data_IF_003104756330
#
_entry.id   IF_003104756330
#
_cell.length_a   1.000
_cell.length_b   1.000
_cell.length_c   1.000
_cell.angle_alpha   90.00
_cell.angle_beta   90.00
_cell.angle_gamma   90.00
#
_symmetry.space_group_name_H-M   'P 1'
#
loop_
_entity.id
_entity.type
_entity.pdbx_description
1 polymer ?
#
# COMPACT_ATOMS: atom_id res chain seq x y z
N UNK A 1 -73.60 36.10 34.54
CA UNK A 1 -73.37 35.66 33.18
C UNK A 1 -71.50 36.02 33.15
N UNK A 2 -70.73 35.17 33.73
CA UNK A 2 -69.14 35.35 33.04
C UNK A 2 -68.93 35.20 31.73
N UNK A 3 -68.13 35.73 31.08
CA UNK A 3 -67.50 35.95 29.84
C UNK A 3 -67.00 35.07 29.21
N UNK A 4 -66.38 34.36 28.62
CA UNK A 4 -65.57 33.40 28.22
C UNK A 4 -64.65 33.97 27.28
N UNK A 5 -63.11 33.95 27.72
CA UNK A 5 -62.34 34.19 27.49
C UNK A 5 -61.18 33.31 27.03
N UNK A 6 -61.52 32.75 26.15
CA UNK A 6 -60.64 31.68 25.33
C UNK A 6 -59.53 32.45 24.16
N UNK A 7 -58.38 32.79 24.97
CA UNK A 7 -57.22 33.64 24.36
C UNK A 7 -56.55 32.37 23.37
N UNK A 8 -56.76 32.99 22.24
CA UNK A 8 -55.84 32.06 20.57
C UNK A 8 -54.62 32.40 20.87
N UNK A 9 -53.93 30.83 21.22
CA UNK A 9 -52.64 30.76 21.40
C UNK A 9 -52.46 30.16 20.19
N UNK A 10 -52.89 30.72 19.20
CA UNK A 10 -52.01 30.19 17.36
C UNK A 10 -51.99 31.70 16.46
N UNK A 11 -50.51 31.96 17.00
CA UNK A 11 -49.92 33.49 15.87
C UNK A 11 -48.98 33.57 16.74
N UNK A 12 -47.55 32.74 16.96
CA UNK A 12 -46.67 32.99 17.03
C UNK A 12 -45.47 31.75 16.62
N UNK A 13 -45.09 31.06 15.78
CA UNK A 13 -44.59 30.20 15.76
C UNK A 13 -44.15 29.98 14.32
N UNK A 14 -43.71 31.28 14.11
CA UNK A 14 -42.78 31.03 12.60
C UNK A 14 -40.99 30.51 13.08
N UNK A 15 -40.90 29.11 13.04
CA UNK A 15 -39.70 28.73 12.96
C UNK A 15 -39.25 29.12 12.11
N UNK A 16 -37.74 30.07 12.61
CA UNK A 16 -36.88 29.77 11.93
C UNK A 16 -35.98 28.72 11.27
N UNK A 17 -36.18 27.86 10.27
CA UNK A 17 -35.48 27.09 10.48
C UNK A 17 -33.51 27.14 10.29
N UNK A 18 -33.26 27.09 11.46
CA UNK A 18 -31.79 27.32 11.29
C UNK A 18 -31.30 25.82 10.58
N UNK A 19 -31.21 25.77 9.13
CA UNK A 19 -30.38 24.88 8.16
C UNK A 19 -28.95 24.82 9.35
N UNK A 20 -28.51 24.04 10.35
CA UNK A 20 -27.76 24.07 10.65
C UNK A 20 -26.55 23.19 9.62
N UNK A 21 -25.53 23.36 9.11
CA UNK A 21 -24.68 22.80 8.35
C UNK A 21 -24.43 21.75 8.56
N UNK A 22 -25.14 19.89 7.86
CA UNK A 22 -24.80 19.15 8.31
C UNK A 22 -23.05 18.98 8.46
N UNK A 23 -23.10 18.72 9.38
CA UNK A 23 -21.43 18.50 10.00
C UNK A 23 -20.88 17.12 9.52
N UNK A 24 -21.23 17.44 8.49
CA UNK A 24 -20.50 15.93 8.02
C UNK A 24 -19.44 16.03 8.73
N UNK A 25 -19.57 14.72 9.49
CA UNK A 25 -17.67 14.17 9.98
C UNK A 25 -16.79 14.13 9.24
N UNK A 26 -15.88 15.18 8.54
CA UNK A 26 -15.23 14.60 7.94
C UNK A 26 -14.29 13.77 8.27
N UNK A 27 -14.65 12.71 7.93
CA UNK A 27 -13.62 11.01 8.16
C UNK A 27 -12.48 11.58 7.56
N UNK A 28 -11.47 11.56 8.87
CA UNK A 28 -10.40 11.72 8.92
C UNK A 28 -9.58 10.83 7.60
N UNK A 29 -9.32 11.14 6.81
CA UNK A 29 -8.40 10.19 5.67
C UNK A 29 -7.39 9.45 6.68
N UNK A 30 -6.95 8.33 6.32
CA UNK A 30 -6.28 7.25 6.90
C UNK A 30 -4.99 7.19 5.76
N UNK A 31 -3.92 7.67 6.56
CA UNK A 31 -2.48 7.04 5.61
C UNK A 31 -2.26 6.10 4.89
N UNK A 32 -1.87 5.74 3.90
CA UNK A 32 -1.65 4.87 3.20
C UNK A 32 -0.06 4.14 3.04
N UNK A 33 0.52 3.56 3.12
CA UNK A 33 1.94 2.87 3.41
C UNK A 33 1.96 1.68 2.82
N UNK A 34 1.97 1.47 1.50
CA UNK A 34 1.46 0.46 0.48
C UNK A 34 2.42 -1.00 0.64
N UNK A 35 4.14 -0.34 1.20
CA UNK A 35 5.04 -1.24 1.41
C UNK A 35 5.94 -0.54 2.65
N UNK A 36 6.32 -1.41 3.39
CA UNK A 36 7.07 -1.17 4.32
C UNK A 36 8.07 -2.74 5.22
N UNK A 37 8.82 -2.34 6.07
CA UNK A 37 9.49 -3.37 6.25
C UNK A 37 9.32 -3.35 8.01
N UNK A 38 8.26 -3.61 8.39
CA UNK A 38 8.17 -3.76 9.87
C UNK A 38 9.14 -4.56 10.48
N UNK A 39 10.17 -5.65 10.26
CA UNK A 39 10.34 -6.43 10.93
C UNK A 39 12.22 -6.12 11.02
N UNK A 40 12.20 -4.80 10.28
CA UNK A 40 13.59 -4.53 10.26
C UNK A 40 13.76 -3.46 11.27
N UNK A 41 12.63 -2.83 12.19
CA UNK A 41 12.86 -1.72 12.89
C UNK A 41 13.45 -1.73 14.05
N UNK A 42 13.72 -3.43 14.94
CA UNK A 42 14.71 -3.52 15.80
C UNK A 42 13.65 -2.99 17.06
N UNK A 43 15.25 -2.34 17.87
CA UNK A 43 14.52 -1.75 18.99
C UNK A 43 13.64 -0.37 18.57
N UNK A 44 13.22 -0.07 17.76
CA UNK A 44 12.36 1.32 17.23
C UNK A 44 11.49 0.56 17.05
N UNK A 45 10.74 -0.51 16.81
CA UNK A 45 9.60 -1.16 16.26
C UNK A 45 8.60 -1.04 17.51
N UNK A 46 8.60 -0.20 18.66
CA UNK A 46 7.84 0.38 19.88
C UNK A 46 7.44 1.28 19.28
N UNK A 47 8.13 2.11 18.89
CA UNK A 47 8.14 4.13 18.33
C UNK A 47 7.40 3.43 17.05
N UNK A 48 7.63 3.27 16.38
CA UNK A 48 7.22 2.86 15.03
C UNK A 48 5.93 2.33 14.99
N UNK A 49 5.78 1.43 15.92
CA UNK A 49 3.78 1.59 15.59
C UNK A 49 3.09 2.15 16.78
N UNK A 50 3.61 2.91 17.97
CA UNK A 50 3.20 4.31 17.92
C UNK A 50 2.81 5.19 17.33
N UNK A 51 4.05 5.44 16.26
CA UNK A 51 3.62 6.35 15.28
C UNK A 51 2.59 5.77 14.34
N UNK A 52 2.38 4.58 13.80
CA UNK A 52 1.68 3.92 12.95
C UNK A 52 0.16 4.61 13.72
N UNK A 53 0.24 4.20 14.72
CA UNK A 53 -1.49 4.05 15.48
C UNK A 53 -1.57 5.62 15.63
N UNK A 54 -1.03 6.02 15.92
CA UNK A 54 -0.79 7.86 16.60
C UNK A 54 -1.49 8.44 15.23
N UNK A 55 -1.10 8.58 13.98
CA UNK A 55 -1.41 9.25 12.91
C UNK A 55 -2.08 8.15 12.06
N UNK A 56 -2.80 7.43 12.19
CA UNK A 56 -3.46 6.38 11.64
C UNK A 56 -2.82 6.09 10.02
N UNK A 57 -1.82 5.73 10.30
CA UNK A 57 -1.17 4.90 8.89
C UNK A 57 -1.38 3.50 8.90
N UNK A 58 -2.51 3.35 7.46
CA UNK A 58 -2.62 1.67 7.53
C UNK A 58 -1.12 1.06 6.77
N UNK A 59 -0.32 0.25 6.97
CA UNK A 59 0.20 -0.55 6.74
C UNK A 59 0.09 -1.65 5.99
N UNK A 60 1.20 -1.87 4.61
CA UNK A 60 0.96 -3.34 4.15
C UNK A 60 2.90 -3.59 4.51
N UNK A 61 2.87 -4.48 5.34
CA UNK A 61 4.27 -4.97 6.36
C UNK A 61 4.65 -6.08 4.91
N UNK A 62 5.43 -5.87 4.23
CA UNK A 62 6.10 -6.74 3.44
C UNK A 62 7.17 -7.48 4.12
N UNK A 63 6.88 -8.94 3.45
CA UNK A 63 7.91 -10.01 4.11
C UNK A 63 9.64 -10.07 3.13
N UNK A 64 10.45 -10.34 3.12
CA UNK A 64 11.09 -10.54 2.35
C UNK A 64 11.24 -12.32 2.63
N UNK A 65 11.38 -12.83 3.40
CA UNK A 65 11.32 -14.35 3.39
C UNK A 65 10.49 -15.47 4.70
N UNK A 66 10.59 -16.20 4.74
CA UNK A 66 9.83 -17.25 6.18
C UNK A 66 9.95 -16.51 7.39
N UNK A 67 10.97 -16.41 7.60
CA UNK A 67 11.36 -15.26 8.92
C UNK A 67 11.01 -14.32 9.23
N UNK A 68 10.98 -13.50 8.45
CA UNK A 68 10.78 -11.98 8.28
C UNK A 68 9.10 -12.06 8.30
N UNK A 69 7.91 -12.76 7.38
CA UNK A 69 7.02 -13.17 7.88
C UNK A 69 6.26 -13.86 8.86
N UNK A 70 6.82 -14.20 9.76
CA UNK A 70 6.68 -14.93 10.85
C UNK A 70 6.86 -14.16 12.28
N UNK A 71 7.68 -12.86 11.69
CA UNK A 71 8.11 -11.70 12.73
C UNK A 71 6.67 -10.65 12.60
N UNK A 72 6.43 -10.83 11.25
CA UNK A 72 5.40 -9.55 10.62
C UNK A 72 4.06 -10.15 11.07
N UNK A 73 3.60 -11.05 11.36
CA UNK A 73 2.69 -11.94 11.84
C UNK A 73 2.17 -11.61 13.28
N UNK A 74 3.29 -11.46 14.18
CA UNK A 74 3.68 -11.65 15.75
C UNK A 74 3.53 -9.34 15.85
N UNK A 75 3.67 -9.21 14.78
CA UNK A 75 3.69 -7.54 14.75
C UNK A 75 2.08 -6.95 14.51
N UNK A 76 1.58 -7.57 13.42
CA UNK A 76 0.42 -7.45 13.21
C UNK A 76 -1.05 -7.86 14.12
N UNK A 77 -0.19 -8.48 15.20
CA UNK A 77 -1.14 -8.47 16.22
C UNK A 77 -1.72 -7.54 17.06
N UNK A 78 -0.48 -6.62 17.03
CA UNK A 78 -0.14 -5.43 18.17
C UNK A 78 -0.85 -4.19 17.13
N UNK A 79 -1.51 -4.12 16.36
CA UNK A 79 -2.11 -2.79 15.24
C UNK A 79 -3.01 -3.50 14.71
N UNK A 80 -3.94 -3.05 14.39
CA UNK A 80 -5.26 -3.46 13.25
C UNK A 80 -4.91 -2.56 12.03
N UNK A 81 -3.79 -1.61 11.55
CA UNK A 81 -3.43 -0.69 10.81
C UNK A 81 -2.32 -1.33 10.29
N UNK A 82 -1.64 -2.69 10.67
CA UNK A 82 -0.75 -3.38 9.96
C UNK A 82 -1.59 -4.61 9.34
N UNK A 83 -1.07 -4.61 8.18
CA UNK A 83 -1.66 -5.60 7.40
C UNK A 83 0.03 -6.88 6.93
N UNK A 84 0.06 -7.63 7.43
CA UNK A 84 1.93 -8.68 7.14
C UNK A 84 1.16 -9.40 5.70
N UNK A 85 2.11 -8.87 5.15
CA UNK A 85 1.91 -9.94 3.51
C UNK A 85 3.38 -10.88 3.44
N UNK A 86 3.01 -11.86 2.46
CA UNK A 86 3.80 -13.13 2.65
C UNK A 86 4.89 -13.52 1.27
N UNK A 87 5.90 -12.89 0.95
CA UNK A 87 6.33 -12.79 -0.20
C UNK A 87 8.14 -13.70 -0.06
N UNK A 88 8.81 -14.19 -1.05
CA UNK A 88 9.56 -14.71 -0.96
C UNK A 88 10.85 -13.35 -2.10
N UNK A 89 11.50 -12.50 -1.49
CA UNK A 89 12.33 -11.37 -2.12
C UNK A 89 13.17 -12.16 -3.08
N UNK A 90 13.67 -11.63 -4.32
CA UNK A 90 14.50 -11.77 -5.46
C UNK A 90 15.39 -12.41 -4.78
N UNK A 91 16.21 -11.80 -3.68
CA UNK A 91 17.12 -12.00 -3.46
C UNK A 91 17.87 -13.39 -2.44
N UNK A 92 16.16 -13.64 -1.48
CA UNK A 92 16.65 -14.52 -0.93
C UNK A 92 15.89 -16.10 -2.13
N UNK A 93 15.56 -16.15 -3.14
CA UNK A 93 14.77 -16.56 -4.41
C UNK A 93 15.57 -17.77 -4.19
N UNK A 94 16.98 -17.88 -4.56
CA UNK A 94 17.69 -19.07 -4.57
C UNK A 94 18.16 -19.95 -3.03
N UNK A 95 17.41 -19.81 -1.94
CA UNK A 95 17.52 -20.42 -0.73
C UNK A 95 15.80 -21.16 -0.76
N UNK A 96 15.03 -20.90 -1.84
CA UNK A 96 13.79 -21.51 -1.25
C UNK A 96 12.99 -22.16 -2.61
N UNK A 97 14.06 -21.78 -4.13
CA UNK A 97 13.69 -22.43 -5.15
C UNK A 97 13.35 -24.01 -5.16
N UNK A 98 14.37 -24.75 -4.74
CA UNK A 98 13.69 -26.27 -4.67
C UNK A 98 12.90 -26.36 -3.09
N UNK A 99 12.45 -25.37 -2.53
CA UNK A 99 11.75 -26.04 -1.81
C UNK A 99 10.03 -25.13 -1.62
N UNK A 100 9.94 -24.94 -2.54
CA UNK A 100 8.15 -24.56 -3.38
C UNK A 100 6.65 -25.19 -2.31
N UNK A 101 7.02 -26.49 -2.14
CA UNK A 101 5.72 -26.54 -1.69
C UNK A 101 5.81 -26.49 0.08
N UNK A 102 6.75 -26.34 0.62
CA UNK A 102 6.76 -25.97 1.84
C UNK A 102 5.94 -24.30 2.05
N UNK A 103 6.20 -23.29 0.86
CA UNK A 103 5.42 -22.18 1.11
C UNK A 103 4.11 -22.06 0.77
N UNK A 104 3.83 -22.97 0.17
CA UNK A 104 1.92 -23.31 -0.01
C UNK A 104 1.49 -22.80 1.05
N UNK A 105 1.69 -23.28 2.13
CA UNK A 105 0.99 -23.35 3.35
C UNK A 105 0.96 -21.61 4.13
N UNK A 106 2.03 -20.76 4.09
CA UNK A 106 2.43 -19.68 4.37
C UNK A 106 1.60 -18.78 3.43
N UNK A 107 1.49 -18.90 1.96
CA UNK A 107 0.94 -18.29 0.96
C UNK A 107 -0.74 -18.73 1.25
N UNK A 108 -1.06 -19.78 1.64
CA UNK A 108 -2.79 -19.87 1.89
C UNK A 108 -2.80 -18.68 3.22
N UNK A 109 -2.54 -18.96 4.30
CA UNK A 109 -3.01 -18.12 5.60
C UNK A 109 -2.57 -16.42 5.38
N UNK A 110 -1.62 -15.96 4.38
CA UNK A 110 -1.49 -14.66 4.17
C UNK A 110 -2.62 -13.91 3.09
N UNK A 111 -2.95 -12.89 3.99
CA UNK A 111 -4.83 -11.96 3.43
C UNK A 111 -3.89 -11.89 1.72
N UNK A 112 -2.23 -11.21 1.86
CA UNK A 112 -2.15 -10.56 0.32
C UNK A 112 -0.67 -11.47 -0.03
N UNK A 113 0.02 -11.55 -1.08
CA UNK A 113 1.16 -11.44 -1.47
C UNK A 113 2.30 -10.88 -1.77
N UNK A 114 3.21 -10.47 -0.99
CA UNK A 114 4.64 -9.67 -1.13
C UNK A 114 5.41 -9.62 -0.11
N UNK A 115 6.73 -9.35 0.06
CA UNK A 115 7.67 -8.91 -1.38
C UNK A 115 7.64 -10.15 -2.11
N UNK A 116 7.39 -10.31 -3.24
CA UNK A 116 7.84 -11.00 -4.48
C UNK A 116 8.60 -10.33 -5.54
N UNK A 117 9.39 -11.03 -6.75
CA UNK A 117 9.78 -9.88 -7.93
C UNK A 117 10.77 -10.74 -8.74
N UNK A 118 11.13 -10.19 -9.52
CA UNK A 118 12.50 -9.72 -10.12
C UNK A 118 13.74 -8.31 -9.68
N UNK A 119 15.04 -9.06 -9.48
CA UNK A 119 15.39 -7.73 -9.29
C UNK A 119 17.20 -8.77 -10.26
N UNK A 120 16.79 -8.10 -11.27
CA UNK A 120 18.44 -7.99 -12.41
C UNK A 120 19.26 -7.07 -12.50
N UNK A 121 18.91 -5.88 -11.75
CA UNK A 121 19.92 -4.49 -11.53
C UNK A 121 20.55 -4.76 -10.38
N UNK A 122 20.24 -4.68 -9.20
CA UNK A 122 20.85 -4.81 -7.61
C UNK A 122 21.72 -6.00 -7.25
N UNK A 123 21.18 -7.57 -7.68
CA UNK A 123 21.43 -8.49 -7.61
C UNK A 123 22.51 -8.75 -8.72
N UNK A 124 23.99 -8.94 -7.88
CA UNK A 124 25.12 -9.32 -9.95
C UNK A 124 24.96 -11.08 -9.64
N UNK A 125 24.85 -11.63 -8.92
CA UNK A 125 24.77 -12.74 -9.25
C UNK A 125 23.71 -13.50 -10.52
N UNK A 126 24.19 -13.41 -11.62
CA UNK A 126 23.11 -13.80 -12.09
C UNK A 126 22.45 -15.60 -12.34
N UNK A 127 23.36 -15.88 -11.34
CA UNK A 127 23.37 -17.63 -11.61
C UNK A 127 22.09 -17.69 -10.51
N UNK A 128 21.72 -16.91 -9.73
CA UNK A 128 20.30 -16.70 -8.97
C UNK A 128 19.19 -16.50 -9.89
N UNK A 129 18.92 -15.45 -10.93
CA UNK A 129 18.14 -15.09 -11.76
C UNK A 129 16.57 -16.30 -12.18
N UNK A 130 17.43 -17.55 -12.86
CA UNK A 130 16.25 -18.57 -13.10
C UNK A 130 15.70 -18.82 -11.59
N UNK A 131 15.82 -19.26 -10.40
CA UNK A 131 15.30 -18.95 -9.24
C UNK A 131 14.41 -18.08 -9.35
N UNK A 132 14.74 -16.80 -9.32
CA UNK A 132 14.05 -15.62 -9.01
C UNK A 132 12.82 -15.72 -9.89
N UNK A 133 13.23 -16.17 -11.14
CA UNK A 133 11.60 -16.24 -11.84
C UNK A 133 10.91 -17.70 -11.55
N UNK A 134 11.02 -18.47 -11.31
CA UNK A 134 10.66 -19.85 -10.78
C UNK A 134 9.96 -19.62 -9.74
N UNK A 135 10.09 -18.70 -8.27
CA UNK A 135 9.75 -18.27 -7.28
C UNK A 135 8.53 -17.23 -7.54
N UNK A 136 9.06 -16.22 -8.57
CA UNK A 136 8.18 -15.25 -8.83
C UNK A 136 6.91 -15.74 -9.41
N UNK A 137 7.07 -16.78 -10.24
CA UNK A 137 6.03 -17.36 -11.20
C UNK A 137 5.16 -18.20 -10.29
N UNK A 138 5.43 -19.04 -9.45
CA UNK A 138 4.97 -19.71 -8.19
C UNK A 138 4.01 -19.07 -7.32
N UNK A 139 4.40 -17.92 -7.24
CA UNK A 139 3.38 -16.71 -6.37
C UNK A 139 2.61 -16.50 -6.96
N UNK A 140 2.95 -15.92 -8.50
CA UNK A 140 1.92 -15.05 -9.40
C UNK A 140 1.04 -16.20 -9.42
N UNK A 141 1.45 -17.58 -9.88
CA UNK A 141 0.20 -18.25 -9.86
C UNK A 141 -0.94 -18.71 -9.05
N UNK A 142 -0.45 -18.59 -7.36
CA UNK A 142 -1.43 -18.97 -6.73
C UNK A 142 -1.76 -17.66 -6.11
N UNK A 143 -1.17 -16.32 -6.47
CA UNK A 143 -2.01 -15.16 -6.40
C UNK A 143 -3.37 -15.38 -7.40
N UNK A 144 -2.91 -15.72 -8.77
CA UNK A 144 -4.18 -15.94 -9.69
C UNK A 144 -5.68 -16.79 -9.08
N UNK A 145 -4.55 -17.97 -8.55
CA UNK A 145 -5.84 -19.29 -8.15
C UNK A 145 -7.02 -18.57 -6.92
N UNK A 146 -6.01 -17.84 -6.15
CA UNK A 146 -6.55 -17.22 -4.60
C UNK A 146 -7.30 -15.92 -4.64
N UNK A 147 -6.98 -15.61 -5.76
CA UNK A 147 -7.46 -14.11 -5.32
C UNK A 147 -7.26 -12.86 -5.16
N UNK A 148 -5.93 -13.10 -4.77
CA UNK A 148 -4.81 -12.28 -3.74
C UNK A 148 -4.40 -10.88 -4.51
N UNK A 149 -4.22 -9.93 -4.16
CA UNK A 149 -3.57 -8.67 -4.69
C UNK A 149 -2.04 -9.30 -3.91
N UNK A 150 -1.07 -8.26 -5.14
CA UNK A 150 0.46 -8.77 -5.16
C UNK A 150 1.04 -7.65 -4.99
N UNK A 151 2.28 -7.80 -4.19
CA UNK A 151 3.01 -6.64 -4.13
C UNK A 151 4.54 -6.65 -4.56
N UNK A 152 5.08 -6.23 -5.75
CA UNK A 152 6.14 -6.50 -6.36
C UNK A 152 7.10 -5.41 -7.06
N UNK A 153 8.29 -5.62 -6.56
CA UNK A 153 9.61 -5.57 -6.56
C UNK A 153 10.28 -5.95 -8.06
N UNK A 154 10.37 -4.20 -8.79
CA UNK A 154 10.53 -4.53 -10.11
C UNK A 154 12.24 -3.69 -10.52
N UNK A 155 13.37 -4.54 -10.76
CA UNK A 155 14.39 -4.07 -10.58
C UNK A 155 15.07 -4.69 -12.18
N UNK A 156 14.50 -4.39 -13.33
CA UNK A 156 15.03 -4.52 -14.84
C UNK A 156 14.13 -5.69 -15.08
N UNK A 157 13.34 -6.27 -14.66
CA UNK A 157 12.46 -7.37 -14.97
C UNK A 157 10.90 -7.18 -15.30
N UNK A 158 10.93 -6.07 -15.16
CA UNK A 158 9.15 -5.21 -15.42
C UNK A 158 8.59 -5.82 -16.68
N UNK A 159 9.05 -6.11 -17.73
CA UNK A 159 8.76 -6.79 -19.10
C UNK A 159 7.93 -8.25 -18.79
N UNK A 160 8.89 -8.72 -17.57
CA UNK A 160 8.66 -10.26 -17.58
C UNK A 160 7.70 -10.66 -16.31
N UNK A 161 7.64 -9.60 -15.29
CA UNK A 161 6.38 -9.38 -14.32
C UNK A 161 5.71 -8.97 -15.35
N UNK A 162 5.08 -8.26 -16.15
CA UNK A 162 3.76 -7.63 -16.72
C UNK A 162 3.86 -8.83 -17.33
N UNK A 163 3.96 -9.70 -18.11
CA UNK A 163 4.11 -10.84 -18.67
C UNK A 163 3.31 -12.40 -17.89
N UNK A 164 3.65 -12.24 -16.87
CA UNK A 164 2.94 -12.95 -15.74
C UNK A 164 1.77 -12.62 -15.32
N UNK A 165 1.79 -11.47 -14.90
CA UNK A 165 0.71 -10.76 -14.44
C UNK A 165 -0.68 -11.01 -15.56
N UNK A 166 -0.18 -11.44 -16.78
CA UNK A 166 -1.53 -10.87 -17.96
C UNK A 166 -1.55 -12.82 -18.13
N UNK A 167 -0.44 -13.57 -18.22
CA UNK A 167 -0.70 -14.73 -18.42
C UNK A 167 -1.67 -15.39 -17.36
N UNK A 168 -1.23 -15.34 -15.76
CA UNK A 168 -2.03 -15.80 -14.96
C UNK A 168 -3.55 -14.65 -14.05
N UNK A 169 -3.91 -13.79 -14.69
CA UNK A 169 -4.65 -12.95 -15.02
C UNK A 169 -4.77 -12.26 -13.35
N UNK A 170 -3.60 -11.45 -12.93
CA UNK A 170 -3.34 -11.28 -11.56
C UNK A 170 -3.64 -9.48 -11.79
N UNK A 171 -4.77 -8.77 -11.58
CA UNK A 171 -4.98 -7.52 -11.82
C UNK A 171 -4.76 -6.93 -10.56
N UNK A 172 -5.14 -7.28 -9.54
CA UNK A 172 -4.03 -6.64 -8.12
C UNK A 172 -3.20 -6.84 -7.74
N UNK A 173 -2.57 -5.41 -8.31
CA UNK A 173 -0.82 -6.12 -8.69
C UNK A 173 -0.38 -4.53 -7.89
N UNK A 174 0.36 -4.35 -7.07
CA UNK A 174 0.72 -2.37 -6.75
C UNK A 174 2.60 -3.19 -6.99
N UNK A 175 3.04 -2.07 -8.05
CA UNK A 175 4.16 -1.91 -8.29
C UNK A 175 4.88 -0.98 -7.41
N UNK A 176 5.70 -1.72 -6.22
CA UNK A 176 6.45 -1.06 -5.53
C UNK A 176 7.30 -0.54 -6.12
N UNK A 177 8.09 1.17 -5.80
CA UNK A 177 9.26 2.20 -5.81
C UNK A 177 9.11 1.92 -7.52
N UNK A 178 8.53 2.12 -8.58
CA UNK A 178 8.48 1.45 -10.10
C UNK A 178 10.13 2.90 -10.03
N UNK A 179 10.63 2.31 -11.00
CA UNK A 179 12.16 3.23 -11.77
C UNK A 179 12.31 2.73 -12.83
N UNK A 180 11.48 1.47 -13.40
CA UNK A 180 11.90 1.23 -14.43
C UNK A 180 11.63 2.45 -16.17
N UNK A 181 11.40 1.52 -17.39
CA UNK A 181 11.16 1.84 -18.39
C UNK A 181 9.83 3.11 -18.44
N UNK A 182 9.68 4.18 -19.40
CA UNK A 182 8.47 5.01 -19.45
C UNK A 182 7.45 4.10 -20.41
N UNK A 183 8.05 3.73 -21.20
CA UNK A 183 6.71 2.49 -22.35
C UNK A 183 6.60 1.42 -21.33
N UNK A 184 7.03 0.95 -20.45
CA UNK A 184 6.84 -0.85 -20.16
C UNK A 184 5.97 0.06 -19.07
N UNK A 185 6.18 1.35 -18.43
CA UNK A 185 5.09 1.79 -17.17
C UNK A 185 3.18 1.97 -18.11
N UNK A 186 3.84 2.64 -19.06
CA UNK A 186 2.14 2.84 -19.68
C UNK A 186 1.41 1.57 -20.16
N UNK A 187 2.68 0.41 -20.48
CA UNK A 187 2.08 -1.13 -20.73
C UNK A 187 1.76 -1.80 -18.82
N UNK A 188 1.78 -1.31 -18.36
CA UNK A 188 1.79 -1.74 -16.80
C UNK A 188 0.04 -1.14 -16.26
N UNK A 189 0.32 0.17 -16.79
CA UNK A 189 -1.44 1.36 -16.43
C UNK A 189 -1.93 0.75 -17.25
N UNK A 190 -1.81 0.59 -18.43
CA UNK A 190 -3.01 -0.18 -19.36
C UNK A 190 -3.56 -1.26 -19.07
N UNK A 191 -2.42 -1.98 -18.05
CA UNK A 191 -2.90 -3.33 -17.46
C UNK A 191 -3.39 -2.99 -16.73
N UNK A 192 -3.53 -2.13 -15.58
CA UNK A 192 -4.48 -1.64 -14.51
C UNK A 192 -3.65 -2.20 -12.90
N UNK A 193 -2.20 -2.11 -13.35
CA UNK A 193 -1.43 -1.82 -11.99
C UNK A 193 -1.62 -0.89 -11.48
N UNK A 194 -1.33 -1.04 -9.72
CA UNK A 194 -0.91 -0.03 -8.68
C UNK A 194 0.46 0.35 -8.74
N UNK A 195 0.47 1.73 -8.73
CA UNK A 195 2.14 2.08 -8.66
C UNK A 195 1.80 2.82 -6.66
N UNK A 196 3.07 2.65 -6.21
CA UNK A 196 3.52 3.23 -4.97
C UNK A 196 4.62 4.35 -5.79
N UNK A 197 4.44 5.39 -4.95
CA UNK A 197 5.27 6.80 -5.01
C UNK A 197 5.80 6.68 -4.12
N UNK A 198 7.07 6.89 -3.54
CA UNK A 198 8.22 6.50 -2.12
C UNK A 198 9.05 7.86 -2.33
N UNK A 199 9.93 7.94 -1.23
CA UNK A 199 10.63 8.73 -0.56
C UNK A 199 11.42 9.59 -1.39
N UNK A 200 11.70 8.98 -2.88
CA UNK A 200 12.77 9.07 -3.76
C UNK A 200 12.10 10.42 -4.39
N UNK A 201 10.82 10.51 -4.46
CA UNK A 201 10.15 11.63 -5.28
C UNK A 201 10.31 13.05 -4.81
N UNK A 202 11.30 13.12 -3.80
CA UNK A 202 11.67 14.35 -2.95
C UNK A 202 12.76 14.41 -3.83
N UNK A 203 13.82 13.54 -4.28
CA UNK A 203 15.30 14.30 -4.64
C UNK A 203 15.36 13.58 -6.11
N UNK A 204 14.41 12.83 -6.64
CA UNK A 204 14.56 12.50 -8.39
C UNK A 204 13.66 12.53 -8.89
N UNK A 205 13.88 13.65 -10.37
CA UNK A 205 13.15 14.53 -11.15
C UNK A 205 12.15 12.87 -11.97
N UNK A 206 13.27 11.72 -12.37
CA UNK A 206 12.54 10.83 -13.16
C UNK A 206 11.29 10.17 -12.09
N UNK A 207 11.74 10.25 -10.72
CA UNK A 207 10.29 9.70 -10.20
C UNK A 207 9.07 10.77 -10.35
N UNK A 208 9.72 11.82 -10.18
CA UNK A 208 8.48 13.49 -9.81
C UNK A 208 7.53 13.25 -11.50
N UNK A 209 8.43 12.40 -12.22
CA UNK A 209 7.80 12.11 -14.37
C UNK A 209 6.96 10.89 -13.84
N UNK A 210 7.13 9.87 -13.40
CA UNK A 210 6.54 8.62 -13.16
C UNK A 210 5.14 9.21 -12.03
N UNK A 211 5.74 9.96 -10.67
CA UNK A 211 4.59 10.42 -10.18
C UNK A 211 3.51 11.37 -10.81
N UNK A 212 3.78 11.94 -12.02
CA UNK A 212 2.97 12.64 -12.87
C UNK A 212 2.48 11.90 -13.65
N UNK A 213 2.70 10.45 -14.38
CA UNK A 213 2.28 9.92 -15.29
C UNK A 213 1.20 9.07 -15.25
N UNK A 214 1.61 8.31 -13.81
CA UNK A 214 0.64 7.11 -13.34
C UNK A 214 -0.91 7.80 -12.82
N UNK A 215 -1.84 7.22 -13.22
CA UNK A 215 -3.22 8.41 -13.33
C UNK A 215 -3.64 8.17 -12.28
N UNK A 216 -4.33 9.27 -11.46
CA UNK A 216 -5.13 9.21 -10.30
C UNK A 216 -5.49 8.02 -10.15
N UNK A 217 -6.53 6.93 -10.25
CA UNK A 217 -6.70 5.98 -10.19
C UNK A 217 -5.90 4.31 -9.65
N UNK A 218 -4.99 5.14 -10.02
CA UNK A 218 -3.71 3.46 -9.57
C UNK A 218 -2.70 4.42 -8.65
N UNK A 219 -2.68 5.22 -8.20
CA UNK A 219 -1.75 6.42 -7.37
C UNK A 219 -1.58 5.41 -5.94
N UNK A 220 -0.87 5.19 -5.48
CA UNK A 220 -0.66 4.60 -3.79
C UNK A 220 0.97 5.40 -3.23
N UNK A 221 1.13 5.24 -2.05
CA UNK A 221 2.11 5.80 -1.69
C UNK A 221 2.77 4.77 -0.80
N UNK A 222 3.89 4.53 -0.48
CA UNK A 222 5.34 4.21 0.38
C UNK A 222 6.09 4.66 0.70
N UNK A 223 6.48 4.20 2.06
CA UNK A 223 8.05 4.47 2.59
C UNK A 223 9.22 3.58 2.01
N UNK A 224 8.89 2.45 2.28
CA UNK A 224 10.13 1.56 1.81
C UNK A 224 11.04 1.64 2.89
N UNK A 225 10.80 2.16 4.37
CA UNK A 225 11.27 1.84 6.03
C UNK A 225 11.34 1.00 6.14
N UNK A 226 12.45 0.57 6.70
CA UNK A 226 13.17 1.49 7.79
C UNK A 226 14.60 2.21 6.75
N UNK A 227 14.83 1.18 5.56
CA UNK A 227 16.17 1.37 4.80
C UNK A 227 16.00 2.30 3.96
N UNK A 228 14.89 2.92 3.26
CA UNK A 228 14.53 3.52 1.97
C UNK A 228 15.70 4.84 1.49
N UNK A 229 15.49 5.78 3.00
CA UNK A 229 16.78 7.05 3.07
C UNK A 229 18.15 6.55 2.94
N UNK A 230 18.45 5.30 3.23
CA UNK A 230 19.78 4.92 3.21
C UNK A 230 20.01 4.37 1.47
N UNK A 231 18.91 3.47 1.30
CA UNK A 231 19.81 2.92 0.01
C UNK A 231 19.44 4.27 -1.02
N UNK A 232 19.29 5.39 -0.98
CA UNK A 232 19.56 6.71 -1.71
C UNK A 232 20.15 6.92 -0.92
N UNK A 233 21.39 6.71 0.11
CA UNK A 233 22.65 7.45 0.40
C UNK A 233 22.29 9.19 0.88
N UNK A 234 21.33 9.46 1.42
CA UNK A 234 20.52 10.46 1.21
C UNK A 234 21.08 11.24 2.99
N UNK A 235 20.91 10.11 4.14
CA UNK A 235 21.21 9.96 5.21
C UNK A 235 21.56 8.36 5.97
N UNK A 236 22.15 8.44 6.50
CA UNK A 236 22.55 6.91 7.85
C UNK A 236 20.84 6.77 8.48
N UNK A 237 20.24 7.35 9.01
CA UNK A 237 19.12 7.52 9.93
C UNK A 237 18.23 6.59 9.49
N UNK A 238 16.87 5.92 10.00
CA UNK A 238 16.44 4.99 10.12
C UNK A 238 15.00 5.57 9.72
N UNK A 239 14.11 5.02 8.40
CA UNK A 239 12.79 6.09 7.90
C UNK A 239 11.89 5.80 9.29
N UNK A 240 10.81 6.73 9.58
CA UNK A 240 10.11 6.02 10.53
C UNK A 240 8.80 6.05 9.69
N UNK A 241 7.95 5.58 9.91
CA UNK A 241 6.18 5.57 9.76
C UNK A 241 5.66 7.10 9.25
N UNK A 242 5.58 8.20 10.52
CA UNK A 242 5.42 9.33 9.83
C UNK A 242 6.33 9.98 8.67
N UNK A 243 7.23 9.65 8.21
CA UNK A 243 7.73 9.95 6.78
C UNK A 243 6.66 10.33 5.87
N UNK A 244 5.83 8.54 5.39
CA UNK A 244 4.77 8.77 5.07
C UNK A 244 4.05 10.71 4.22
N UNK A 245 3.55 10.79 6.12
CA UNK A 245 3.41 12.46 5.74
C UNK A 245 4.00 13.26 4.41
N UNK A 246 5.60 13.35 4.51
CA UNK A 246 6.29 14.14 3.75
C UNK A 246 6.36 13.58 2.68
N UNK A 247 5.98 12.45 1.99
CA UNK A 247 5.38 11.30 0.37
C UNK A 247 4.55 12.05 -0.06
N UNK A 248 3.16 12.14 0.93
CA UNK A 248 2.04 12.54 0.54
C UNK A 248 2.24 14.07 0.10
N UNK A 249 2.80 14.94 0.93
CA UNK A 249 2.99 16.51 0.93
C UNK A 249 4.32 16.50 -0.48
N UNK A 250 5.33 15.79 -1.43
CA UNK A 250 5.98 16.14 -2.18
C UNK A 250 5.29 15.39 -3.61
N UNK A 251 4.45 14.30 -3.32
CA UNK A 251 3.54 13.63 -4.56
C UNK A 251 2.52 15.40 -4.42
N UNK A 252 1.92 15.60 -3.60
CA UNK A 252 0.95 17.02 -3.77
C UNK A 252 1.17 18.05 -4.67
N UNK A 253 2.59 18.43 -4.38
CA UNK A 253 3.32 19.49 -5.02
C UNK A 253 3.89 19.19 -6.57
N UNK A 254 4.48 17.66 -6.79
CA UNK A 254 4.00 17.56 -7.84
C UNK A 254 3.06 17.31 -8.88
N UNK A 255 1.69 17.15 -8.35
CA UNK A 255 0.46 16.92 -9.10
C UNK A 255 -0.23 18.10 -8.96
N UNK A 256 0.32 19.20 -8.30
CA UNK A 256 -0.49 20.35 -8.23
C UNK A 256 -1.61 20.28 -7.37
N UNK A 257 -1.91 19.64 -6.32
CA UNK A 257 -2.86 19.38 -5.72
C UNK A 257 -2.84 19.46 -3.87
N UNK A 258 -3.37 19.39 -3.27
CA UNK A 258 -3.48 19.23 -1.84
C UNK A 258 -3.01 17.96 -1.04
N UNK A 259 -2.65 17.57 -0.43
CA UNK A 259 -2.07 16.83 1.11
C UNK A 259 -3.11 16.27 1.10
N UNK A 260 -4.27 16.58 1.16
CA UNK A 260 -6.26 16.32 1.87
C UNK A 260 -6.75 15.36 0.66
N UNK A 261 -6.27 16.01 -0.53
CA UNK A 261 -6.93 15.34 -1.81
C UNK A 261 -5.78 14.39 -2.23
N UNK A 262 -4.86 14.21 -2.00
CA UNK A 262 -3.89 12.66 -2.12
C UNK A 262 -3.89 11.72 -1.38
N UNK A 263 -4.26 11.77 0.03
CA UNK A 263 -4.74 11.30 1.23
C UNK A 263 -5.87 10.32 0.56
N UNK A 264 -7.11 11.20 0.63
CA UNK A 264 -8.36 10.56 0.03
C UNK A 264 -8.38 9.84 -1.44
N UNK A 265 -7.28 10.16 -2.61
CA UNK A 265 -7.37 9.50 -3.13
C UNK A 265 -6.51 7.98 -2.93
N UNK A 266 -5.83 8.08 -2.39
CA UNK A 266 -4.81 6.90 -2.41
C UNK A 266 -5.58 6.35 -1.22
N UNK A 267 -6.15 6.59 -0.48
CA UNK A 267 -7.24 5.70 0.34
C UNK A 267 -8.25 5.33 -0.85
N UNK A 268 -8.56 6.06 -0.95
CA UNK A 268 -9.94 5.42 -2.14
C UNK A 268 -9.17 4.31 -3.09
N UNK A 269 -8.26 4.58 -3.61
CA UNK A 269 -7.60 4.05 -4.99
C UNK A 269 -7.11 2.10 -3.91
N UNK A 270 -6.71 2.55 -2.51
CA UNK A 270 -6.54 1.04 -1.70
C UNK A 270 -7.51 0.61 -1.12
N UNK A 271 -8.78 1.71 -0.89
CA UNK A 271 -10.24 0.29 -0.96
C UNK A 271 -10.82 -0.61 -2.19
N UNK A 272 -10.50 0.56 -3.62
CA UNK A 272 -10.83 0.18 -4.46
C UNK A 272 -9.75 -1.39 -4.91
N UNK A 273 -8.82 -1.46 -4.60
CA UNK A 273 -7.69 -2.67 -4.53
C UNK A 273 -8.25 -3.84 -4.15
N UNK A 274 -8.53 -3.42 -3.03
CA UNK A 274 -9.60 -4.69 -2.40
C UNK A 274 -11.13 -4.84 -1.82
N UNK A 275 -11.42 -3.96 -2.70
CA UNK A 275 -12.91 -3.82 -2.60
C UNK A 275 -13.79 -6.02 -2.99
N UNK A 276 -13.32 -6.49 -3.93
CA UNK A 276 -13.71 -7.61 -3.60
C UNK A 276 -12.68 -8.99 -3.26
N UNK A 277 -11.44 -8.34 -2.34
CA UNK A 277 -10.94 -9.43 -2.07
C UNK A 277 -11.71 -10.11 -0.72
N UNK A 278 -11.94 -11.62 -0.40
CA UNK A 278 -12.26 -12.57 0.27
C UNK A 278 -12.06 -12.23 1.62
N UNK A 279 -10.27 -11.94 1.55
CA UNK A 279 -9.47 -12.07 2.62
C UNK A 279 -9.35 -10.82 3.61
N UNK A 280 -9.81 -10.25 2.95
CA UNK A 280 -9.53 -8.57 3.55
C UNK A 280 -11.06 -7.74 3.61
N UNK A 281 -11.90 -8.97 4.32
CA UNK A 281 -13.61 -7.98 4.42
C UNK A 281 -12.94 -7.44 5.73
N UNK A 282 -12.43 -7.65 6.90
CA UNK A 282 -12.21 -6.97 8.23
C UNK A 282 -12.09 -5.87 7.68
N UNK A 283 -10.34 -5.89 7.08
CA UNK A 283 -9.94 -4.30 6.72
C UNK A 283 -10.93 -3.32 5.90
N UNK A 284 -11.54 -3.84 5.01
CA UNK A 284 -12.56 -3.24 3.79
C UNK A 284 -13.45 -2.38 5.34
N UNK A 285 -14.41 -3.05 6.31
CA UNK A 285 -14.82 -2.40 7.31
C UNK A 285 -14.13 -1.42 8.26
N UNK A 286 -12.73 -2.03 8.60
CA UNK A 286 -11.90 -0.42 9.34
C UNK A 286 -11.92 0.83 8.49
N UNK A 287 -11.23 0.62 7.11
CA UNK A 287 -11.10 1.35 6.29
C UNK A 287 -12.81 2.15 5.50
N UNK A 288 -13.70 1.64 6.01
CA UNK A 288 -14.85 2.39 5.94
C UNK A 288 -15.21 3.11 7.13
N UNK A 289 -15.31 2.56 8.46
CA UNK A 289 -15.37 3.28 9.76
C UNK A 289 -14.32 4.40 10.00
#
# INVERSE_FOLDING_TARGET
MPQDDSINWLASARGENYDRPNEAVTKIAMLIDAHVHLDKYGDLLDQALGEIDAQRIFTVATAMDVPSYLELQKIGERSELVLPTFGIHPRRAAEYVDRLPELGRYIDISPAIGEIGLDLHWVKDTTTYPAQRKILEYFIAAAGEQNKFVNLHTKAGEKEILDLLVKYNVRRAIIHWYSGPMDILQEMIDFGCYFTIGVEVMYSDYIKDIANTVPDHLLLTETDNPGALKWLKKNDEIGMPSAIERVVEAVAAVRRSTANQIEALVQANFCQLISNDPHLKALRTLMSS
#
